data_IF_563586488410
#
_entry.id   IF_563586488410
#
_cell.length_a   1.000
_cell.length_b   1.000
_cell.length_c   1.000
_cell.angle_alpha   90.00
_cell.angle_beta   90.00
_cell.angle_gamma   90.00
#
_symmetry.space_group_name_H-M   'P 1'
#
loop_
_entity.id
_entity.type
_entity.pdbx_description
1 polymer ?
#
# COMPACT_ATOMS: atom_id res chain seq x y z
N UNK A 1 2.82 86.19 -17.40
CA UNK A 1 2.85 85.90 -15.95
C UNK A 1 1.95 84.83 -15.55
N UNK A 2 2.25 83.64 -15.08
CA UNK A 2 1.75 82.49 -14.79
C UNK A 2 1.59 82.36 -13.33
N UNK A 3 0.39 82.06 -13.10
CA UNK A 3 -0.15 82.33 -11.64
C UNK A 3 -0.37 80.70 -11.44
N UNK A 4 0.34 80.36 -10.29
CA UNK A 4 0.19 79.36 -9.50
C UNK A 4 -0.79 79.05 -8.81
N UNK A 5 -1.36 77.89 -9.53
CA UNK A 5 -2.42 76.87 -8.99
C UNK A 5 -2.75 76.30 -8.40
N UNK A 6 -2.57 75.90 -6.57
CA UNK A 6 -2.35 75.04 -5.64
C UNK A 6 -2.94 73.39 -5.55
N UNK A 7 -1.81 72.76 -6.26
CA UNK A 7 -2.36 71.11 -5.41
C UNK A 7 -2.78 70.99 -4.65
N UNK A 8 -4.01 70.29 -3.92
CA UNK A 8 -4.68 70.06 -2.85
C UNK A 8 -4.32 68.77 -2.46
N UNK A 9 -3.17 68.35 -2.15
CA UNK A 9 -3.13 67.16 -1.25
C UNK A 9 -4.60 66.41 -0.60
N UNK A 10 -5.36 65.66 -1.28
CA UNK A 10 -6.43 65.29 -0.43
C UNK A 10 -5.25 64.14 -0.33
N UNK A 11 -5.31 63.24 -0.03
CA UNK A 11 -4.09 62.00 0.39
C UNK A 11 -4.87 61.39 1.74
N UNK A 12 -6.12 61.08 1.70
CA UNK A 12 -7.03 59.95 1.87
C UNK A 12 -5.86 58.59 1.81
N UNK A 13 -5.59 58.07 3.38
CA UNK A 13 -4.95 57.32 3.87
C UNK A 13 -5.70 55.94 3.93
N UNK A 14 -5.97 55.30 2.87
CA UNK A 14 -6.11 53.86 2.75
C UNK A 14 -5.06 53.21 3.30
N UNK A 15 -4.61 52.71 4.24
CA UNK A 15 -4.22 51.79 4.56
C UNK A 15 -3.89 49.98 3.96
N UNK A 16 -2.98 50.12 2.61
CA UNK A 16 -3.37 49.03 2.06
C UNK A 16 -2.93 48.42 3.02
N UNK A 17 -3.91 47.58 3.97
CA UNK A 17 -3.99 46.18 4.23
C UNK A 17 -3.51 44.85 3.30
N UNK A 18 -2.47 44.82 3.06
CA UNK A 18 -1.39 44.11 2.14
C UNK A 18 -2.68 42.72 2.36
N UNK A 19 -3.44 42.30 1.69
CA UNK A 19 -3.89 41.18 1.31
C UNK A 19 -2.75 40.02 1.67
N UNK A 20 -3.43 38.89 2.84
CA UNK A 20 -2.52 37.97 3.29
C UNK A 20 -3.28 36.95 2.22
N UNK A 21 -3.02 36.94 0.70
CA UNK A 21 -3.86 36.24 -0.15
C UNK A 21 -3.09 35.00 -1.16
N UNK A 22 -2.20 34.62 -0.38
CA UNK A 22 -1.49 33.23 -0.62
C UNK A 22 -1.80 32.19 0.16
N UNK A 23 -2.56 31.69 0.59
CA UNK A 23 -2.79 30.58 1.25
C UNK A 23 -3.77 29.96 0.23
N UNK A 24 -2.60 28.58 -0.48
CA UNK A 24 -3.57 27.51 -1.10
C UNK A 24 -4.29 26.73 -0.56
N UNK A 25 -5.28 26.68 -0.29
CA UNK A 25 -6.09 24.92 -0.15
C UNK A 25 -5.85 24.05 -1.09
N UNK A 26 -5.76 23.12 -0.44
CA UNK A 26 -5.63 21.80 -1.10
C UNK A 26 -7.33 20.80 -0.99
N UNK A 27 -7.61 20.54 -1.78
CA UNK A 27 -8.96 19.79 -1.75
C UNK A 27 -8.55 18.57 -2.04
N UNK A 28 -9.31 17.33 -1.57
CA UNK A 28 -9.19 16.15 -2.58
C UNK A 28 -9.95 16.17 -3.86
N UNK A 29 -11.28 16.25 -4.01
CA UNK A 29 -11.71 16.13 -4.98
C UNK A 29 -11.81 16.67 -5.98
N UNK A 30 -11.63 17.97 -5.71
CA UNK A 30 -11.12 19.15 -6.86
C UNK A 30 -9.70 19.03 -7.14
N UNK A 31 -8.37 19.24 -6.73
CA UNK A 31 -7.70 18.30 -6.93
C UNK A 31 -7.32 17.19 -7.69
N UNK A 32 -8.14 16.24 -7.59
CA UNK A 32 -8.30 15.47 -8.18
C UNK A 32 -9.19 15.07 -9.32
N UNK A 33 -9.60 16.29 -10.11
CA UNK A 33 -10.38 16.78 -10.96
C UNK A 33 -9.51 17.30 -12.15
N UNK A 34 -8.18 17.83 -11.54
CA UNK A 34 -7.37 18.68 -12.15
C UNK A 34 -6.82 18.44 -13.22
N UNK A 35 -6.17 18.76 -14.43
CA UNK A 35 -5.42 18.64 -15.58
C UNK A 35 -4.36 18.32 -15.01
N UNK A 36 -3.63 18.72 -14.16
CA UNK A 36 -2.29 18.77 -13.87
C UNK A 36 -2.38 17.27 -12.71
N UNK A 37 -1.28 16.31 -12.66
CA UNK A 37 -1.57 15.73 -12.08
C UNK A 37 -0.99 15.64 -11.18
N UNK A 38 -1.51 15.09 -9.38
CA UNK A 38 -1.18 15.18 -8.12
C UNK A 38 -0.65 13.91 -7.43
N UNK A 39 0.08 14.18 -7.07
CA UNK A 39 0.74 13.04 -6.29
C UNK A 39 -0.05 12.78 -4.67
N UNK A 40 -0.17 11.49 -4.22
CA UNK A 40 -0.85 11.80 -2.48
C UNK A 40 0.05 9.97 -2.10
N UNK A 41 0.57 10.26 -1.35
CA UNK A 41 1.39 9.62 -0.57
C UNK A 41 0.60 8.89 0.74
N UNK A 42 0.34 7.68 0.50
CA UNK A 42 -0.74 7.12 1.63
C UNK A 42 0.72 5.93 2.30
N UNK A 43 0.40 6.28 3.69
CA UNK A 43 1.81 6.36 4.98
C UNK A 43 1.05 4.56 5.90
N UNK A 44 2.06 4.43 6.24
CA UNK A 44 1.36 2.91 7.18
C UNK A 44 2.07 3.25 8.58
N UNK A 45 1.82 2.82 9.91
CA UNK A 45 2.60 3.31 10.71
C UNK A 45 1.39 4.22 11.89
N UNK A 46 1.66 4.01 13.25
CA UNK A 46 0.52 5.43 13.81
C UNK A 46 0.49 6.69 13.66
N UNK A 47 2.36 7.11 14.00
CA UNK A 47 3.00 8.81 13.47
C UNK A 47 2.93 8.77 11.98
N UNK A 48 3.03 10.13 11.54
CA UNK A 48 3.83 10.74 10.44
C UNK A 48 4.76 11.20 11.12
N UNK A 49 5.80 10.34 10.65
CA UNK A 49 7.51 10.96 11.00
C UNK A 49 8.34 10.78 9.60
N UNK A 50 9.20 11.40 9.87
CA UNK A 50 10.45 11.59 8.56
C UNK A 50 11.14 10.04 7.68
N UNK A 51 10.71 9.06 8.53
CA UNK A 51 11.14 7.37 8.12
C UNK A 51 9.57 6.89 8.19
N UNK A 52 8.54 7.70 7.97
CA UNK A 52 7.53 6.60 7.85
C UNK A 52 7.45 6.07 6.26
N UNK A 53 6.39 5.28 6.30
CA UNK A 53 6.86 4.34 5.14
C UNK A 53 5.60 4.39 4.78
N UNK A 54 5.37 4.87 3.08
CA UNK A 54 4.84 4.53 2.28
C UNK A 54 4.85 3.26 1.53
N UNK A 55 3.63 3.32 1.84
CA UNK A 55 2.35 1.79 1.35
C UNK A 55 2.28 2.23 -0.74
N UNK A 56 1.97 3.08 -0.78
CA UNK A 56 0.93 3.32 -1.79
C UNK A 56 1.50 5.19 -2.39
N UNK A 57 1.86 5.26 -4.28
CA UNK A 57 1.45 6.15 -4.26
C UNK A 57 0.19 6.56 -5.33
N UNK A 58 -0.38 7.16 -5.26
CA UNK A 58 -1.67 7.49 -5.69
C UNK A 58 -1.47 8.99 -6.56
N UNK A 59 -1.59 8.84 -8.26
CA UNK A 59 -1.13 9.94 -9.29
C UNK A 59 -2.81 10.17 -9.11
N UNK A 60 -3.44 11.27 -9.08
CA UNK A 60 -4.97 11.65 -9.37
C UNK A 60 -4.90 12.70 -10.18
N UNK A 61 -5.76 12.59 -11.57
CA UNK A 61 -5.63 13.28 -12.31
C UNK A 61 -6.92 13.17 -13.40
N UNK A 62 -7.88 14.21 -13.70
CA UNK A 62 -8.59 14.28 -14.29
C UNK A 62 -10.15 13.08 -13.99
N UNK A 63 -9.98 13.33 -12.53
CA UNK A 63 -10.86 12.24 -11.57
C UNK A 63 -10.79 11.37 -11.67
N UNK A 64 -9.47 10.28 -11.94
CA UNK A 64 -9.19 9.07 -11.97
C UNK A 64 -7.50 9.25 -11.10
N UNK A 65 -7.62 8.08 -10.34
CA UNK A 65 -6.36 7.32 -9.97
C UNK A 65 -6.01 6.56 -10.43
N UNK A 66 -4.13 6.47 -10.38
CA UNK A 66 -3.37 5.63 -10.64
C UNK A 66 -2.68 5.19 -9.60
N UNK A 67 -2.47 3.82 -8.98
CA UNK A 67 -2.38 3.01 -7.57
C UNK A 67 -1.08 2.48 -7.58
N UNK A 68 0.00 2.78 -7.31
CA UNK A 68 1.54 1.91 -7.78
C UNK A 68 1.85 1.26 -5.63
N UNK A 69 2.49 0.29 -5.65
CA UNK A 69 2.92 -0.38 -4.31
C UNK A 69 4.21 0.20 -4.54
N UNK A 70 4.49 0.60 -3.24
CA UNK A 70 6.07 1.36 -3.06
C UNK A 70 7.26 0.18 -2.15
N UNK A 71 6.39 -0.72 -1.48
CA UNK A 71 6.87 -1.65 -0.72
C UNK A 71 7.72 -1.25 0.13
N UNK A 72 7.89 -0.85 1.18
CA UNK A 72 8.26 -0.37 2.49
C UNK A 72 9.45 0.95 1.77
N UNK A 73 9.30 1.72 1.07
CA UNK A 73 9.92 2.76 0.63
C UNK A 73 9.64 3.98 1.91
N UNK A 74 10.69 4.98 2.18
CA UNK A 74 9.72 5.92 3.15
C UNK A 74 9.96 7.86 2.10
N UNK A 75 9.16 8.34 3.09
CA UNK A 75 9.03 9.64 2.58
C UNK A 75 10.55 10.06 2.43
N UNK A 76 11.66 10.33 2.50
CA UNK A 76 12.51 10.50 1.78
C UNK A 76 13.20 9.76 0.69
N UNK A 77 12.58 8.74 0.53
CA UNK A 77 12.94 7.54 -1.06
C UNK A 77 12.10 8.81 -2.17
N UNK A 78 11.40 9.70 -1.66
CA UNK A 78 10.81 10.46 -2.58
C UNK A 78 11.37 12.10 -2.58
N UNK A 79 11.92 12.56 -1.43
CA UNK A 79 12.54 14.14 -1.58
C UNK A 79 13.31 14.43 -2.67
N UNK A 80 13.18 15.72 -2.92
CA UNK A 80 13.72 16.55 -3.51
C UNK A 80 13.49 15.82 -5.54
N UNK A 81 13.17 14.61 -5.58
CA UNK A 81 12.17 14.42 -7.08
C UNK A 81 11.39 14.98 -7.59
N UNK A 82 11.25 15.27 -8.74
CA UNK A 82 9.87 15.73 -10.01
C UNK A 82 8.74 14.81 -9.23
N UNK A 83 7.82 15.42 -9.77
CA UNK A 83 6.62 14.22 -9.91
C UNK A 83 7.07 13.42 -10.96
N UNK A 84 7.81 13.66 -12.37
CA UNK A 84 8.06 12.64 -13.04
C UNK A 84 8.85 11.79 -12.98
N UNK A 85 9.47 11.91 -11.78
CA UNK A 85 10.88 11.19 -11.36
C UNK A 85 10.60 10.36 -10.43
N UNK A 86 9.20 10.71 -9.35
CA UNK A 86 8.06 9.85 -8.59
C UNK A 86 7.39 9.21 -9.51
N UNK A 87 6.50 9.49 -10.33
CA UNK A 87 5.75 8.28 -11.28
C UNK A 87 6.93 7.33 -11.67
N UNK A 88 7.76 7.59 -12.36
CA UNK A 88 8.67 6.97 -12.58
C UNK A 88 9.51 5.59 -11.33
N UNK A 89 9.59 6.18 -10.38
CA UNK A 89 10.28 5.44 -9.30
C UNK A 89 9.11 4.28 -8.86
N UNK A 90 7.75 4.97 -8.56
CA UNK A 90 6.82 4.01 -8.22
C UNK A 90 6.45 2.92 -8.99
N UNK A 91 5.92 3.61 -10.11
CA UNK A 91 6.12 2.32 -11.52
C UNK A 91 7.00 0.89 -11.02
N UNK A 92 8.21 1.22 -10.80
CA UNK A 92 9.22 0.41 -11.05
C UNK A 92 9.03 -0.10 -9.38
N UNK A 93 8.90 0.80 -8.82
CA UNK A 93 8.65 -0.59 -7.32
C UNK A 93 6.88 -1.39 -7.18
N UNK A 94 6.39 -0.63 -8.34
CA UNK A 94 4.81 -2.09 -8.13
C UNK A 94 5.62 -2.61 -8.61
N UNK A 95 6.16 -2.64 -10.01
CA UNK A 95 6.84 -4.11 -10.73
C UNK A 95 8.12 -4.89 -9.48
N UNK A 96 7.97 -4.07 -9.03
CA UNK A 96 9.35 -4.94 -7.94
C UNK A 96 8.68 -5.48 -6.93
N UNK A 97 7.47 -5.20 -6.55
CA UNK A 97 6.53 -5.77 -5.36
C UNK A 97 5.87 -6.92 -6.01
N UNK A 98 5.19 -6.68 -7.12
CA UNK A 98 4.51 -8.27 -8.16
C UNK A 98 5.73 -9.22 -8.11
N UNK A 99 6.93 -8.87 -8.20
CA UNK A 99 8.18 -10.38 -8.69
C UNK A 99 8.76 -10.58 -7.34
N UNK A 100 8.86 -9.66 -6.38
CA UNK A 100 9.43 -10.39 -5.08
C UNK A 100 8.30 -11.42 -4.42
N UNK A 101 6.75 -10.97 -4.37
CA UNK A 101 5.97 -11.71 -4.11
C UNK A 101 5.93 -13.04 -4.92
N UNK A 102 5.77 -12.95 -6.03
CA UNK A 102 5.65 -14.16 -6.87
C UNK A 102 6.98 -15.14 -6.64
N UNK A 103 8.31 -14.43 -6.44
CA UNK A 103 9.07 -15.24 -6.47
C UNK A 103 9.52 -15.79 -5.25
N UNK A 104 8.93 -14.81 -4.27
CA UNK A 104 8.10 -15.84 -2.74
C UNK A 104 7.45 -16.71 -2.68
N UNK A 105 6.29 -16.80 -3.40
CA UNK A 105 5.37 -17.67 -3.62
C UNK A 105 6.04 -19.38 -4.47
N UNK A 106 6.60 -18.64 -5.20
CA UNK A 106 7.22 -20.15 -6.12
C UNK A 106 8.65 -20.64 -5.61
N UNK A 107 9.10 -19.85 -4.75
CA UNK A 107 10.76 -21.09 -3.96
C UNK A 107 9.35 -21.39 -2.82
N UNK A 108 8.63 -21.34 -1.92
CA UNK A 108 7.99 -21.69 -1.29
C UNK A 108 7.05 -22.81 -1.97
N UNK A 109 7.04 -22.94 -2.54
CA UNK A 109 5.97 -24.06 -3.47
C UNK A 109 7.21 -24.76 -3.85
N UNK A 110 8.18 -25.01 -4.46
CA UNK A 110 9.26 -25.58 -4.70
C UNK A 110 9.94 -26.58 -3.50
N UNK A 111 9.95 -25.27 -2.76
CA UNK A 111 10.29 -25.95 -1.42
C UNK A 111 9.70 -27.40 -0.64
N UNK A 112 8.32 -27.05 -0.83
CA UNK A 112 7.49 -27.87 0.03
C UNK A 112 7.19 -29.35 -1.44
N UNK A 113 7.11 -28.97 -2.77
CA UNK A 113 7.38 -29.60 -3.69
C UNK A 113 8.59 -30.91 -2.92
N UNK A 114 9.63 -30.17 -3.06
CA UNK A 114 11.16 -30.71 -2.43
C UNK A 114 11.39 -31.91 -1.36
N UNK A 115 10.71 -31.24 -0.14
CA UNK A 115 10.13 -31.98 0.73
C UNK A 115 9.47 -33.26 0.95
N UNK A 116 8.79 -32.87 0.07
CA UNK A 116 7.66 -34.08 -0.37
C UNK A 116 8.02 -35.62 -1.22
N UNK A 117 8.63 -34.95 -1.86
CA UNK A 117 9.73 -36.09 -2.77
C UNK A 117 10.50 -37.05 -1.65
N UNK A 118 11.43 -35.92 -1.14
CA UNK A 118 12.19 -36.85 0.14
C UNK A 118 11.74 -37.58 0.67
N UNK A 119 10.39 -37.42 1.27
CA UNK A 119 9.33 -38.14 2.00
C UNK A 119 9.27 -39.42 1.42
N UNK A 120 9.04 -39.42 -0.17
CA UNK A 120 8.63 -40.50 -1.05
C UNK A 120 9.34 -41.57 -1.63
N UNK A 121 10.64 -40.69 -1.08
CA UNK A 121 11.72 -40.98 -1.60
C UNK A 121 13.10 -41.07 -0.37
N UNK A 122 12.84 -41.35 1.04
CA UNK A 122 13.92 -41.57 1.62
C UNK A 122 15.58 -41.80 1.41
N UNK A 123 15.95 -40.60 0.95
CA UNK A 123 17.27 -41.20 0.33
C UNK A 123 18.26 -41.14 1.97
N UNK A 124 18.96 -42.64 1.66
CA UNK A 124 19.65 -43.14 3.07
C UNK A 124 20.80 -41.78 3.22
N UNK A 125 20.91 -40.72 4.02
CA UNK A 125 22.21 -39.91 4.04
C UNK A 125 22.66 -40.38 5.05
N UNK A 126 24.02 -41.30 4.45
CA UNK A 126 25.02 -41.96 5.39
C UNK A 126 25.87 -40.50 5.88
N UNK A 127 26.19 -40.10 7.30
CA UNK A 127 26.89 -39.11 7.98
C UNK A 127 27.96 -39.69 7.74
N UNK A 128 29.03 -39.07 7.22
CA UNK A 128 30.34 -39.46 7.07
C UNK A 128 30.69 -38.85 8.85
N UNK A 129 31.33 -39.73 9.45
CA UNK A 129 31.80 -40.14 10.94
C UNK A 129 33.13 -38.52 10.41
N UNK A 130 33.16 -37.76 10.75
CA UNK A 130 34.59 -36.50 10.93
C UNK A 130 35.40 -37.50 11.68
N UNK A 131 36.52 -38.21 11.00
CA UNK A 131 37.74 -39.07 11.42
C UNK A 131 37.90 -39.16 13.06
N UNK A 132 38.03 -39.83 13.67
CA UNK A 132 39.31 -40.30 14.88
C UNK A 132 38.66 -41.69 15.37
N UNK A 133 40.23 -42.39 15.20
CA UNK A 133 39.91 -43.74 15.32
C UNK A 133 39.74 -44.21 16.71
N UNK A 134 39.18 -45.29 16.66
CA UNK A 134 39.22 -46.87 17.54
C UNK A 134 38.20 -46.77 18.35
N UNK A 135 37.46 -47.87 18.57
CA UNK A 135 36.45 -48.34 19.38
C UNK A 135 35.09 -47.93 19.36
N UNK A 136 33.98 -48.37 18.70
CA UNK A 136 32.70 -48.58 19.13
C UNK A 136 31.74 -47.35 19.26
N UNK A 137 31.66 -46.55 18.41
CA UNK A 137 29.94 -45.58 17.99
C UNK A 137 29.36 -46.32 17.17
N UNK A 138 28.66 -46.40 17.95
CA UNK A 138 26.84 -46.90 16.89
C UNK A 138 26.72 -45.82 16.42
N UNK A 139 26.39 -45.61 14.92
CA UNK A 139 26.33 -44.89 14.08
C UNK A 139 24.67 -44.89 14.46
N UNK A 140 24.01 -43.99 14.85
CA UNK A 140 22.22 -43.92 14.54
C UNK A 140 21.63 -43.21 13.53
N UNK A 141 21.55 -44.43 12.50
CA UNK A 141 20.71 -44.06 11.25
C UNK A 141 19.78 -43.67 11.93
N UNK A 142 18.97 -42.68 11.75
CA UNK A 142 17.56 -41.97 11.99
C UNK A 142 16.85 -42.91 10.57
N UNK A 143 16.44 -44.06 10.97
CA UNK A 143 15.20 -45.01 10.20
C UNK A 143 14.15 -44.02 10.15
N UNK A 144 13.58 -43.20 8.90
CA UNK A 144 12.30 -42.67 8.83
C UNK A 144 10.92 -43.66 9.13
N UNK A 145 10.42 -43.68 9.59
CA UNK A 145 9.05 -44.79 9.42
C UNK A 145 8.60 -44.97 8.22
N UNK A 146 8.59 -45.90 7.04
CA UNK A 146 8.33 -46.00 5.89
C UNK A 146 6.57 -45.75 5.86
N UNK A 147 6.43 -44.59 4.68
CA UNK A 147 4.68 -43.95 4.66
C UNK A 147 3.74 -45.55 3.87
N UNK A 148 2.33 -45.43 4.69
CA UNK A 148 2.01 -46.16 3.93
C UNK A 148 1.11 -46.33 2.42
N UNK A 149 0.90 -47.28 1.95
CA UNK A 149 0.16 -46.90 0.49
C UNK A 149 -0.68 -45.50 0.72
N UNK A 150 -1.69 -45.33 1.93
CA UNK A 150 -2.47 -44.72 1.54
C UNK A 150 -1.89 -42.59 1.38
N UNK A 151 -1.20 -42.69 2.81
CA UNK A 151 0.11 -41.87 3.20
C UNK A 151 0.59 -41.31 2.10
N UNK A 152 1.44 -42.89 1.01
CA UNK A 152 1.78 -42.54 -0.77
C UNK A 152 1.01 -41.93 -1.65
N UNK A 153 -0.60 -42.52 -1.80
CA UNK A 153 -1.25 -41.91 -2.66
C UNK A 153 -1.78 -40.55 -2.38
N UNK A 154 -1.81 -40.11 -1.21
CA UNK A 154 -2.11 -38.83 -0.40
C UNK A 154 -0.86 -37.44 -0.82
N UNK A 155 -0.14 -37.66 -0.19
CA UNK A 155 0.96 -37.57 -1.11
C UNK A 155 1.29 -37.02 -2.28
N UNK A 156 1.57 -37.72 -3.43
CA UNK A 156 1.30 -37.96 -4.80
C UNK A 156 0.45 -36.89 -5.42
N UNK A 157 -0.97 -36.94 -4.77
CA UNK A 157 -1.48 -36.05 -5.08
C UNK A 157 -1.85 -34.59 -4.80
N UNK A 158 -0.92 -34.47 -3.46
CA UNK A 158 -0.72 -33.27 -3.08
C UNK A 158 0.62 -32.58 -4.23
N UNK A 159 1.48 -33.45 -4.12
CA UNK A 159 2.41 -32.91 -5.46
C UNK A 159 1.81 -32.87 -6.96
N UNK A 160 1.16 -33.20 -7.36
CA UNK A 160 0.29 -33.32 -8.28
C UNK A 160 -0.51 -31.67 -8.01
N UNK A 161 -1.36 -31.58 -6.99
CA UNK A 161 -1.59 -30.34 -6.92
C UNK A 161 -0.69 -28.62 -7.03
N UNK A 162 0.54 -29.24 -5.98
CA UNK A 162 1.39 -28.46 -6.57
C UNK A 162 1.95 -27.72 -7.23
N UNK A 163 1.88 -29.03 -8.29
CA UNK A 163 2.28 -28.60 -9.41
C UNK A 163 1.58 -27.53 -10.43
N UNK A 164 0.25 -27.60 -10.22
CA UNK A 164 -1.00 -26.69 -10.55
C UNK A 164 -0.65 -25.53 -10.32
N UNK A 165 -0.52 -25.64 -8.67
CA UNK A 165 -0.13 -24.68 -7.79
C UNK A 165 1.13 -23.68 -8.60
N UNK A 166 2.08 -24.26 -8.75
CA UNK A 166 3.38 -23.64 -9.78
C UNK A 166 3.05 -22.92 -10.99
N UNK A 167 1.88 -23.60 -12.01
CA UNK A 167 1.47 -23.16 -12.57
C UNK A 167 0.79 -21.65 -12.70
N UNK A 168 0.05 -22.08 -11.74
CA UNK A 168 -0.82 -20.24 -11.18
C UNK A 168 0.33 -19.37 -11.24
N UNK A 169 1.81 -19.46 -10.40
CA UNK A 169 2.73 -18.53 -10.37
C UNK A 169 3.36 -17.98 -11.24
N UNK A 170 3.56 -19.46 -12.15
CA UNK A 170 4.55 -18.74 -13.38
C UNK A 170 3.54 -18.43 -14.70
N UNK A 171 1.75 -18.41 -14.57
CA UNK A 171 1.74 -18.01 -15.77
C UNK A 171 0.99 -16.56 -15.48
N UNK A 172 0.72 -16.13 -14.06
CA UNK A 172 0.78 -15.05 -13.11
C UNK A 172 2.09 -13.52 -14.27
N UNK A 173 0.65 -12.64 -14.39
CA UNK A 173 1.71 -11.10 -15.05
C UNK A 173 1.42 -10.26 -14.30
N UNK A 174 2.24 -9.46 -14.39
CA UNK A 174 2.11 -7.85 -13.98
C UNK A 174 1.10 -7.22 -14.67
N UNK A 175 -0.03 -6.95 -14.05
CA UNK A 175 -0.92 -5.79 -14.74
C UNK A 175 -0.14 -3.88 -14.67
N UNK A 176 0.05 -3.66 -15.49
CA UNK A 176 0.50 -2.18 -15.24
C UNK A 176 -0.08 -1.55 -14.53
N UNK A 177 -0.96 -0.68 -13.10
CA UNK A 177 -1.32 -0.07 -13.25
C UNK A 177 -2.08 1.21 -14.01
N UNK A 178 -3.56 1.38 -14.53
CA UNK A 178 -3.86 2.15 -15.58
C UNK A 178 -4.62 3.44 -14.71
N UNK A 179 -5.18 4.71 -15.35
CA UNK A 179 -5.84 5.57 -14.97
C UNK A 179 -7.68 4.58 -14.68
N UNK A 180 -7.77 4.54 -13.52
CA UNK A 180 -9.58 3.76 -12.76
C UNK A 180 -9.96 5.31 -12.59
N UNK A 181 -11.37 4.86 -12.78
CA UNK A 181 -12.44 6.35 -11.33
C UNK A 181 -11.82 5.98 -10.33
N UNK A 182 -11.88 7.61 -10.18
CA UNK A 182 -11.99 7.76 -8.62
C UNK A 182 -13.10 8.21 -7.51
N UNK A 183 -13.33 8.08 -6.85
CA UNK A 183 -14.92 7.95 -5.63
C UNK A 183 -14.15 9.03 -4.84
N UNK A 184 -14.34 10.16 -4.93
CA UNK A 184 -14.50 10.69 -3.01
C UNK A 184 -15.90 10.77 -1.87
N UNK A 185 -15.56 10.19 -0.95
CA UNK A 185 -16.86 10.23 -0.25
C UNK A 185 -16.42 11.22 0.95
N UNK A 186 -17.83 11.69 1.10
CA UNK A 186 -17.46 12.52 2.61
C UNK A 186 -19.07 12.42 3.12
N UNK A 187 -18.34 12.53 4.87
CA UNK A 187 -19.40 11.98 5.63
C UNK A 187 -19.38 13.37 6.38
N UNK A 188 -20.93 13.60 6.73
CA UNK A 188 -21.45 15.04 7.29
C UNK A 188 -22.29 14.51 8.78
N UNK A 189 -21.97 14.91 9.35
CA UNK A 189 -22.81 15.35 10.68
C UNK A 189 -23.16 16.44 11.00
N UNK A 190 -24.63 16.43 11.43
CA UNK A 190 -25.74 17.83 11.77
C UNK A 190 -25.48 18.73 10.63
N UNK A 191 -25.70 18.61 9.47
CA UNK A 191 -25.45 19.23 7.93
C UNK A 191 -23.53 19.74 8.09
N UNK A 192 -22.91 19.77 8.47
CA UNK A 192 -21.53 19.48 8.30
C UNK A 192 -20.43 18.40 7.94
N UNK A 193 -19.67 18.86 7.18
CA UNK A 193 -18.76 17.91 6.34
C UNK A 193 -17.54 17.79 7.54
N UNK A 194 -18.00 16.04 8.40
CA UNK A 194 -16.63 15.96 9.44
C UNK A 194 -15.47 15.04 8.70
N UNK A 195 -15.64 14.66 7.31
CA UNK A 195 -14.52 13.69 7.35
C UNK A 195 -14.79 13.64 5.75
N UNK A 196 -13.44 12.88 4.90
CA UNK A 196 -13.54 12.74 3.10
C UNK A 196 -12.93 11.37 3.26
N UNK A 197 -13.44 10.50 2.16
CA UNK A 197 -12.13 9.48 2.05
C UNK A 197 -12.40 9.01 0.45
N UNK A 198 -11.01 8.75 0.32
CA UNK A 198 -10.87 8.44 -1.25
C UNK A 198 -10.84 6.80 -1.47
N UNK A 199 -11.92 6.63 -2.25
CA UNK A 199 -11.91 5.22 -2.91
C UNK A 199 -10.78 4.82 -3.86
N UNK A 200 -10.40 4.28 -4.43
CA UNK A 200 -9.86 3.77 -5.51
C UNK A 200 -9.70 2.34 -5.77
N UNK A 201 -9.22 1.76 -7.02
CA UNK A 201 -8.81 0.28 -7.69
C UNK A 201 -7.18 0.57 -7.56
N UNK A 202 -7.20 -0.83 -7.21
CA UNK A 202 -5.26 -1.40 -7.58
C UNK A 202 -5.53 -2.86 -7.42
N UNK A 203 -4.54 -3.11 -7.74
CA UNK A 203 -4.16 -4.48 -8.16
C UNK A 203 -3.52 -5.21 -6.87
N UNK A 204 -3.84 -5.83 -5.76
CA UNK A 204 -3.71 -6.03 -4.85
C UNK A 204 -2.52 -8.10 -4.81
N UNK A 205 -1.60 -7.93 -5.24
CA UNK A 205 -0.83 -9.17 -5.40
C UNK A 205 -0.08 -9.83 -4.23
N UNK A 206 -0.39 -8.97 -3.00
CA UNK A 206 -0.11 -9.36 -1.82
C UNK A 206 -0.83 -10.74 -1.21
N UNK A 207 -2.42 -9.93 -1.52
CA UNK A 207 -3.44 -11.25 -0.83
C UNK A 207 -3.10 -12.30 -1.87
N UNK A 208 -3.10 -12.11 -3.39
CA UNK A 208 -3.11 -12.91 -4.22
C UNK A 208 -2.02 -14.03 -4.20
N UNK A 209 -0.67 -13.20 -3.78
CA UNK A 209 1.02 -14.42 -3.27
C UNK A 209 0.34 -15.38 -2.01
N UNK A 210 -0.32 -14.63 -1.02
CA UNK A 210 -0.56 -15.02 0.17
C UNK A 210 -1.16 -16.25 0.33
N UNK A 211 -2.50 -16.56 -0.62
CA UNK A 211 -2.65 -17.66 -0.61
C UNK A 211 -1.48 -19.04 -1.59
N UNK A 212 -1.17 -18.29 -2.30
CA UNK A 212 0.42 -19.07 -2.89
C UNK A 212 1.44 -19.00 -2.01
N UNK A 213 2.01 -18.25 -1.02
CA UNK A 213 2.77 -18.27 0.13
C UNK A 213 3.53 -19.37 1.11
N UNK A 214 2.23 -20.07 1.59
CA UNK A 214 2.01 -21.09 2.87
C UNK A 214 1.67 -21.98 2.19
N UNK A 215 2.75 -22.64 1.19
CA UNK A 215 2.56 -24.39 0.23
C UNK A 215 2.61 -25.21 1.55
N UNK A 216 3.75 -24.89 2.45
CA UNK A 216 3.75 -26.32 3.49
C UNK A 216 3.10 -26.63 4.57
N UNK A 217 1.84 -25.21 5.10
CA UNK A 217 0.92 -25.16 5.80
C UNK A 217 -0.14 -25.84 4.98
N UNK A 218 -0.37 -25.39 3.60
CA UNK A 218 -1.33 -25.91 2.76
C UNK A 218 -1.43 -27.30 2.51
N UNK A 219 -0.05 -27.94 2.01
CA UNK A 219 0.05 -29.12 1.66
C UNK A 219 -0.83 -30.01 3.56
N UNK A 220 0.50 -29.59 4.38
CA UNK A 220 -0.26 -29.98 5.91
C UNK A 220 -1.80 -29.97 5.74
N UNK A 221 -2.24 -29.52 5.54
CA UNK A 221 -3.77 -29.36 6.05
C UNK A 221 -4.47 -30.21 5.08
N UNK A 222 -4.28 -30.39 3.79
CA UNK A 222 -4.84 -31.56 2.79
C UNK A 222 -4.36 -32.61 3.37
N UNK A 223 -3.38 -33.33 3.82
CA UNK A 223 -2.84 -34.17 4.45
C UNK A 223 -3.55 -34.76 5.52
N UNK A 224 -3.87 -33.55 6.45
CA UNK A 224 -4.64 -33.96 7.59
C UNK A 224 -6.52 -33.95 6.94
N UNK A 225 -7.21 -33.09 6.54
CA UNK A 225 -8.30 -33.22 6.31
C UNK A 225 -8.85 -33.42 4.53
N UNK A 226 -8.12 -34.11 3.88
CA UNK A 226 -8.09 -34.05 2.68
C UNK A 226 -8.43 -33.31 1.50
N UNK A 227 -8.87 -32.03 2.17
CA UNK A 227 -9.68 -30.90 1.88
C UNK A 227 -8.69 -29.76 1.01
N UNK A 228 -8.63 -29.50 -0.14
CA UNK A 228 -7.76 -28.63 -0.12
C UNK A 228 -8.14 -27.16 -0.81
N UNK A 229 -7.77 -25.85 -0.49
CA UNK A 229 -8.33 -24.71 -0.52
C UNK A 229 -8.09 -23.97 -1.80
N UNK A 230 -9.45 -23.85 -2.08
CA UNK A 230 -9.63 -22.90 -3.62
C UNK A 230 -8.75 -21.79 -3.87
N UNK A 231 -7.92 -21.94 -4.70
CA UNK A 231 -7.21 -20.39 -5.72
C UNK A 231 -7.98 -19.83 -6.43
N UNK A 232 -7.75 -18.47 -5.72
CA UNK A 232 -9.26 -17.51 -6.33
C UNK A 232 -7.96 -17.12 -7.32
N UNK A 233 -8.61 -17.06 -8.74
CA UNK A 233 -7.81 -16.33 -9.93
C UNK A 233 -7.47 -14.89 -9.70
N UNK A 234 -6.09 -14.51 -10.20
CA UNK A 234 -5.83 -12.83 -9.95
C UNK A 234 -6.46 -12.16 -9.89
N UNK A 235 -7.69 -11.84 -11.58
CA UNK A 235 -8.80 -11.05 -11.30
C UNK A 235 -9.63 -10.51 -10.42
N UNK A 236 -9.48 -11.89 -9.55
CA UNK A 236 -10.12 -11.12 -8.27
C UNK A 236 -10.00 -10.57 -7.33
N UNK A 237 -8.37 -10.33 -7.67
CA UNK A 237 -7.80 -9.47 -6.90
C UNK A 237 -7.42 -7.78 -7.34
N UNK A 238 -8.14 -7.41 -8.42
CA UNK A 238 -8.28 -6.16 -8.73
C UNK A 238 -9.47 -5.69 -8.13
N UNK A 239 -9.02 -4.60 -6.89
CA UNK A 239 -9.61 -4.61 -5.69
C UNK A 239 -10.18 -2.93 -5.40
N UNK A 240 -11.12 -2.90 -4.98
CA UNK A 240 -11.63 -1.50 -4.80
C UNK A 240 -11.08 -0.86 -3.18
N UNK A 241 -10.21 -0.29 -2.89
CA UNK A 241 -9.59 0.01 -1.54
C UNK A 241 -10.60 1.33 -1.53
N UNK A 242 -11.14 1.16 0.21
CA UNK A 242 -11.66 2.17 0.22
C UNK A 242 -10.95 3.31 0.82
N UNK A 243 -9.51 3.31 0.95
CA UNK A 243 -8.59 4.38 1.08
C UNK A 243 -8.55 4.07 2.65
N UNK A 244 -7.86 5.35 3.39
CA UNK A 244 -8.16 5.49 4.90
C UNK A 244 -9.47 5.55 5.05
N UNK A 245 -10.20 5.26 5.85
CA UNK A 245 -11.47 4.95 6.16
C UNK A 245 -11.75 6.42 6.92
N UNK A 246 -11.14 7.64 7.15
CA UNK A 246 -11.56 8.57 8.40
C UNK A 246 -11.31 9.80 8.03
N UNK A 247 -12.73 10.65 8.44
CA UNK A 247 -12.47 11.88 9.32
C UNK A 247 -11.17 12.38 9.46
N UNK A 248 -10.47 13.52 8.32
CA UNK A 248 -9.42 14.08 8.79
C UNK A 248 -9.57 15.11 9.83
N UNK A 249 -8.72 14.73 10.88
CA UNK A 249 -8.24 15.79 11.68
C UNK A 249 -7.00 16.64 10.95
N UNK A 250 -7.77 18.11 10.79
CA UNK A 250 -6.09 18.94 10.63
C UNK A 250 -5.29 18.34 11.60
N UNK A 251 -4.11 17.56 11.16
CA UNK A 251 -2.66 17.29 12.07
C UNK A 251 -2.11 18.56 12.47
N UNK A 252 -2.31 19.86 11.78
CA UNK A 252 -1.79 21.20 11.80
C UNK A 252 -1.89 21.96 10.78
N UNK A 253 -3.11 23.18 11.40
CA UNK A 253 -3.16 24.11 10.47
C UNK A 253 -2.11 24.86 9.39
N UNK A 254 -1.34 24.38 10.08
CA UNK A 254 0.77 24.84 9.21
C UNK A 254 0.91 23.19 8.20
N UNK A 255 1.66 23.34 7.43
CA UNK A 255 2.23 22.08 6.92
C UNK A 255 3.59 21.49 7.74
N UNK A 256 3.43 20.09 7.68
CA UNK A 256 4.11 19.49 8.70
C UNK A 256 5.54 19.49 7.78
N UNK A 257 6.67 20.17 8.21
CA UNK A 257 8.20 19.91 7.59
C UNK A 257 9.20 18.59 8.60
N UNK A 258 7.96 17.62 7.78
CA UNK A 258 8.93 16.63 7.96
C UNK A 258 9.92 16.28 6.95
N UNK A 259 10.28 16.27 5.87
CA UNK A 259 11.34 16.27 4.84
C UNK A 259 11.42 17.55 3.79
N UNK A 260 10.23 18.02 3.14
CA UNK A 260 9.19 19.09 2.78
C UNK A 260 8.56 19.64 3.32
N UNK A 261 7.38 20.86 3.18
CA UNK A 261 6.37 20.74 3.34
C UNK A 261 5.12 20.25 2.76
N UNK A 262 5.03 18.91 3.28
CA UNK A 262 3.74 18.34 3.12
C UNK A 262 2.45 18.07 3.76
N UNK A 263 0.84 18.72 3.44
CA UNK A 263 -0.21 18.57 3.62
C UNK A 263 -0.54 17.41 3.38
N UNK A 264 -2.29 17.20 4.63
CA UNK A 264 -2.34 15.87 4.53
C UNK A 264 -3.31 15.44 5.39
N UNK A 265 -3.90 14.29 5.79
CA UNK A 265 -4.55 13.63 6.93
C UNK A 265 -4.15 12.91 7.60
N UNK A 266 -4.62 12.26 8.75
CA UNK A 266 -4.41 11.53 9.56
C UNK A 266 -5.60 10.59 9.21
N UNK A 267 -5.48 9.22 9.63
CA UNK A 267 -6.19 8.44 9.82
C UNK A 267 -6.60 8.13 11.40
N UNK A 268 -7.72 8.51 11.91
CA UNK A 268 -8.23 7.67 13.07
C UNK A 268 -8.65 6.74 13.24
N UNK A 269 -7.98 5.40 13.59
CA UNK A 269 -9.48 4.46 13.97
C UNK A 269 -9.65 4.54 15.41
N UNK A 270 -11.12 5.39 15.18
CA UNK A 270 -12.19 5.61 16.49
C UNK A 270 -13.04 4.70 16.37
N UNK A 271 -12.67 3.59 17.42
CA UNK A 271 -13.73 3.35 18.52
C UNK A 271 -14.08 3.80 19.57
N UNK A 272 -15.09 4.08 20.31
CA UNK A 272 -15.64 5.23 20.36
C UNK A 272 -15.49 5.27 22.45
N UNK A 273 -14.67 4.34 22.77
CA UNK A 273 -14.13 4.43 24.26
C UNK A 273 -12.91 4.28 24.54
N UNK A 274 -11.71 4.80 23.89
CA UNK A 274 -10.68 4.57 23.88
C UNK A 274 -10.02 6.38 24.00
N UNK A 275 -9.79 6.35 25.46
CA UNK A 275 -8.64 8.08 25.56
C UNK A 275 -7.12 7.18 25.01
N UNK A 276 -6.47 6.68 24.37
CA UNK A 276 -5.35 6.11 23.73
C UNK A 276 -5.89 6.49 22.18
N UNK A 277 -5.27 7.58 21.75
CA UNK A 277 -5.46 7.59 20.38
C UNK A 277 -4.71 7.00 20.11
N UNK A 278 -4.39 5.50 19.25
CA UNK A 278 -3.59 4.99 18.62
C UNK A 278 -3.74 5.61 16.70
N UNK A 279 -3.26 6.67 16.67
CA UNK A 279 -3.16 7.08 15.52
C UNK A 279 -2.61 5.87 14.18
N UNK A 280 -3.41 5.65 13.22
CA UNK A 280 -3.21 4.84 12.12
C UNK A 280 -2.16 6.03 10.85
N UNK A 281 -2.19 4.76 9.67
CA UNK A 281 -1.81 5.86 8.85
C UNK A 281 -2.02 7.29 8.14
N UNK A 282 -1.35 7.74 7.46
CA UNK A 282 -1.49 8.91 6.47
C UNK A 282 -1.65 9.77 5.27
N UNK A 283 -2.47 10.36 4.62
CA UNK A 283 -2.67 10.79 3.20
C UNK A 283 -2.15 11.99 2.86
N UNK A 284 -0.77 12.00 2.58
CA UNK A 284 -0.26 13.35 2.24
C UNK A 284 -0.11 13.50 0.90
N UNK A 285 0.18 15.11 1.01
CA UNK A 285 0.84 15.58 -0.53
C UNK A 285 1.96 16.57 -0.92
N UNK A 286 2.73 16.94 -1.42
CA UNK A 286 3.55 17.74 -0.99
C UNK A 286 2.94 19.52 -1.77
N UNK A 287 3.35 20.35 -0.84
CA UNK A 287 3.07 21.48 -1.09
C UNK A 287 4.26 22.35 -1.45
N UNK A 288 4.35 22.82 -2.84
CA UNK A 288 5.37 24.34 -2.34
C UNK A 288 5.00 25.60 -1.71
N UNK A 289 3.84 25.95 -0.73
CA UNK A 289 3.84 26.92 -0.21
C UNK A 289 3.77 26.35 1.54
N UNK A 290 4.28 27.46 2.50
CA UNK A 290 4.16 27.27 3.80
C UNK A 290 3.31 27.46 4.61
N UNK A 291 2.03 28.25 3.98
CA UNK A 291 0.68 28.39 4.42
C UNK A 291 -0.47 27.79 3.95
N UNK A 292 -0.36 26.48 2.98
CA UNK A 292 -0.97 25.50 2.10
C UNK A 292 -1.83 24.78 3.45
N UNK A 293 -2.81 24.77 3.42
CA UNK A 293 -3.62 24.19 4.25
C UNK A 293 -5.04 23.01 3.84
N UNK A 294 -5.51 22.62 3.98
CA UNK A 294 -6.41 21.16 3.66
C UNK A 294 -7.67 21.85 3.78
N UNK A 295 -8.64 21.62 3.18
CA UNK A 295 -9.68 21.59 3.15
C UNK A 295 -10.96 20.73 2.73
N UNK A 296 -11.85 20.25 3.53
CA UNK A 296 -12.93 19.17 3.32
C UNK A 296 -13.69 19.61 1.52
N UNK A 297 -13.67 18.50 1.20
CA UNK A 297 -14.88 19.08 -0.32
C UNK A 297 -16.38 19.19 0.48
N UNK A 298 -16.91 19.95 -0.46
CA UNK A 298 -18.20 19.90 -0.49
C UNK A 298 -19.35 19.16 -1.10
N UNK A 299 -20.25 18.74 -0.42
CA UNK A 299 -20.91 17.70 -1.09
C UNK A 299 -21.74 18.31 -2.68
N UNK A 300 -21.84 19.38 -3.33
CA UNK A 300 -21.64 19.95 -4.41
C UNK A 300 -20.39 19.65 -5.63
N UNK A 301 -19.52 19.18 -4.72
CA UNK A 301 -17.90 18.98 -5.50
C UNK A 301 -18.12 17.69 -6.33
N UNK A 302 -17.84 17.90 -7.89
CA UNK A 302 -18.52 16.69 -9.01
C UNK A 302 -17.12 16.01 -8.37
N UNK A 303 -17.94 14.46 -8.71
CA UNK A 303 -16.98 13.38 -8.10
C UNK A 303 -17.32 12.97 -6.86
N UNK A 304 -17.92 13.60 -5.76
CA UNK A 304 -18.22 13.23 -4.05
C UNK A 304 -19.46 12.82 -4.21
N UNK A 305 -19.28 11.37 -2.90
CA UNK A 305 -20.99 11.47 -2.59
C UNK A 305 -20.90 11.19 -1.14
N UNK A 306 -22.21 11.58 -0.84
CA UNK A 306 -22.13 11.84 0.58
C UNK A 306 -22.64 10.42 0.93
N UNK A 307 -22.53 10.51 2.87
CA UNK A 307 -22.36 9.26 3.47
C UNK A 307 -23.50 10.39 4.37
N UNK A 308 -24.34 9.73 4.94
CA UNK A 308 -25.44 10.49 6.28
C UNK A 308 -25.04 9.72 6.93
#
# INVERSE_FOLDING_TARGET
MAGLLGLTLAGCGTSATKEMNNQKTVNFAQDAQSKTPRIWYETTGSNVTSDSKVAYIIVTQNGKGTVYRTSNYTLPNFYHKSDSQIIALAKRLDKRSYTLKRDAAYAANTSTYDELAQTLHPTTTRVPDPAVGDDSSSSESVTMKPLTTTEKKATKFVMSALKDRRLKIESAQYQKPTPQPLKITVTKKHGQVVGEQMVYRHHDYDSYFAQLADSSAWAKQYLKSGQLATIKPMSDYFVTTEGSPVVYKHLTKKPLSIVDQYVGYLEKKQTDDDDDAKDAGALLTRTSNDQSVMAFDQANTTGVTVKK
#
